data_IF_353511376815
#
_entry.id   IF_353511376815
#
_cell.length_a   1.000
_cell.length_b   1.000
_cell.length_c   1.000
_cell.angle_alpha   90.00
_cell.angle_beta   90.00
_cell.angle_gamma   90.00
#
_symmetry.space_group_name_H-M   'P 1'
#
loop_
_entity.id
_entity.type
_entity.pdbx_description
1 polymer ?
#
# COMPACT_ATOMS: atom_id res chain seq x y z
N UNK A 1 36.54 10.11 -51.53
CA UNK A 1 36.82 11.03 -51.18
C UNK A 1 37.43 10.54 -49.64
N UNK A 2 38.98 9.91 -49.06
CA UNK A 2 39.61 8.76 -48.31
C UNK A 2 38.85 9.96 -46.46
N UNK A 3 37.91 9.23 -45.83
CA UNK A 3 37.88 9.57 -44.40
C UNK A 3 38.81 8.54 -43.68
N UNK A 4 39.86 9.32 -43.40
CA UNK A 4 40.58 8.92 -42.40
C UNK A 4 40.74 9.80 -41.07
N UNK A 5 39.94 9.66 -40.07
CA UNK A 5 39.83 10.03 -38.71
C UNK A 5 39.23 9.51 -38.02
N UNK A 6 40.04 8.29 -37.35
CA UNK A 6 39.38 7.50 -36.16
C UNK A 6 40.05 8.37 -34.64
N UNK A 7 38.74 8.62 -34.35
CA UNK A 7 39.02 9.53 -33.37
C UNK A 7 38.85 8.42 -31.74
N UNK A 8 39.08 8.98 -31.38
CA UNK A 8 39.58 8.03 -29.76
C UNK A 8 39.01 8.98 -28.63
N UNK A 9 37.86 8.44 -27.80
CA UNK A 9 37.64 9.51 -26.73
C UNK A 9 37.12 8.81 -25.45
N UNK A 10 37.58 9.24 -23.91
CA UNK A 10 38.30 8.77 -22.84
C UNK A 10 37.18 9.06 -22.00
N UNK A 11 36.28 8.26 -20.90
CA UNK A 11 35.44 8.67 -20.23
C UNK A 11 35.95 7.84 -18.78
N UNK A 12 35.29 8.35 -18.04
CA UNK A 12 35.87 8.18 -16.61
C UNK A 12 34.71 8.33 -15.62
N UNK A 13 34.51 7.27 -15.27
CA UNK A 13 33.21 7.31 -13.48
C UNK A 13 33.69 6.66 -12.49
N UNK A 14 33.94 7.09 -11.26
CA UNK A 14 34.06 6.42 -10.47
C UNK A 14 32.46 5.75 -9.45
N UNK A 15 32.96 4.57 -9.45
CA UNK A 15 31.72 4.26 -8.90
C UNK A 15 31.56 3.10 -6.85
N UNK A 16 30.71 3.52 -6.46
CA UNK A 16 31.16 3.30 -4.75
C UNK A 16 31.26 1.52 -4.51
N UNK A 17 30.92 0.81 -5.67
CA UNK A 17 30.88 -0.58 -5.77
C UNK A 17 32.30 -1.43 -5.95
N UNK A 18 32.18 -2.31 -5.65
CA UNK A 18 33.26 -3.25 -5.93
C UNK A 18 33.48 -3.11 -7.42
N UNK A 19 34.42 -3.65 -8.04
CA UNK A 19 34.81 -3.92 -9.08
C UNK A 19 33.85 -4.92 -9.89
N UNK A 20 33.80 -6.34 -9.05
CA UNK A 20 32.63 -7.14 -9.44
C UNK A 20 31.21 -6.95 -9.98
N UNK A 21 30.91 -5.80 -8.89
CA UNK A 21 29.08 -5.51 -9.60
C UNK A 21 29.35 -4.73 -10.35
N UNK A 22 30.45 -3.81 -10.81
CA UNK A 22 30.10 -3.01 -11.73
C UNK A 22 30.20 -3.89 -12.97
N UNK A 23 31.49 -4.76 -13.16
CA UNK A 23 31.80 -5.29 -14.05
C UNK A 23 30.73 -6.19 -14.73
N UNK A 24 29.98 -7.25 -13.65
CA UNK A 24 28.94 -7.96 -13.72
C UNK A 24 28.06 -7.25 -14.56
N UNK A 25 27.12 -6.23 -14.02
CA UNK A 25 26.17 -5.47 -14.58
C UNK A 25 26.27 -5.40 -16.49
N UNK A 26 27.69 -5.34 -16.71
CA UNK A 26 27.94 -5.38 -18.46
C UNK A 26 27.59 -6.84 -18.77
N UNK A 27 27.45 -7.77 -18.19
CA UNK A 27 27.30 -9.32 -18.53
C UNK A 27 25.98 -9.97 -18.70
N UNK A 28 25.46 -9.04 -17.73
CA UNK A 28 23.70 -9.53 -16.91
C UNK A 28 22.42 -8.79 -18.27
N UNK A 29 21.46 -9.67 -18.80
CA UNK A 29 20.57 -9.38 -19.62
C UNK A 29 19.82 -8.18 -18.98
N UNK A 30 19.65 -8.45 -17.67
CA UNK A 30 18.88 -8.36 -17.01
C UNK A 30 19.28 -6.81 -16.18
N UNK A 31 20.41 -6.33 -15.73
CA UNK A 31 21.07 -5.46 -15.50
C UNK A 31 20.96 -4.36 -16.91
N UNK A 32 21.64 -5.52 -17.92
CA UNK A 32 21.51 -4.13 -19.18
C UNK A 32 20.80 -3.56 -19.03
N UNK A 33 19.43 -4.22 -19.25
CA UNK A 33 18.27 -3.45 -19.65
C UNK A 33 17.91 -2.44 -18.41
N UNK A 34 18.58 -2.36 -16.91
CA UNK A 34 17.86 -0.99 -16.19
C UNK A 34 18.54 -0.24 -16.79
N UNK A 35 19.83 -0.07 -17.53
CA UNK A 35 20.94 0.98 -17.39
C UNK A 35 21.53 1.03 -18.98
N UNK A 36 21.74 0.30 -19.57
CA UNK A 36 22.38 0.59 -20.67
C UNK A 36 20.91 1.31 -22.17
N UNK A 37 21.80 2.33 -22.64
CA UNK A 37 20.64 2.85 -23.33
C UNK A 37 19.60 3.43 -23.07
N UNK A 38 19.37 3.22 -22.03
CA UNK A 38 18.18 3.34 -20.98
C UNK A 38 17.55 4.84 -20.82
N UNK A 39 16.85 5.65 -21.71
CA UNK A 39 16.06 6.70 -21.49
C UNK A 39 15.10 7.37 -20.82
N UNK A 40 14.30 8.32 -20.28
CA UNK A 40 13.92 8.58 -19.42
C UNK A 40 12.09 8.19 -19.96
N UNK A 41 11.80 8.47 -21.25
CA UNK A 41 10.71 8.15 -21.71
C UNK A 41 10.59 7.07 -22.79
N UNK A 42 12.08 6.33 -22.91
CA UNK A 42 11.68 5.01 -23.80
C UNK A 42 11.45 3.14 -22.86
N UNK A 43 11.09 3.28 -24.03
CA UNK A 43 10.43 1.40 -23.62
C UNK A 43 11.20 0.49 -23.86
N UNK A 44 11.66 -0.37 -23.18
CA UNK A 44 12.64 -1.83 -23.28
C UNK A 44 12.48 -2.40 -24.16
N UNK A 45 12.09 -2.52 -25.11
CA UNK A 45 11.21 -3.80 -26.12
C UNK A 45 12.40 -5.37 -25.86
N UNK A 46 13.18 -5.05 -26.05
CA UNK A 46 14.68 -6.18 -26.27
C UNK A 46 16.01 -6.16 -25.65
N UNK A 47 15.96 -6.94 -24.76
CA UNK A 47 17.70 -7.12 -24.00
C UNK A 47 18.11 -8.62 -24.21
N UNK A 48 19.12 -8.89 -25.13
CA UNK A 48 19.66 -10.41 -25.32
C UNK A 48 21.32 -10.21 -25.31
N UNK A 49 21.57 -11.09 -24.75
CA UNK A 49 23.13 -11.27 -24.39
C UNK A 49 23.74 -12.38 -23.90
N UNK A 50 24.51 -12.54 -25.48
CA UNK A 50 25.50 -13.53 -24.99
C UNK A 50 26.75 -13.67 -24.12
N UNK A 51 26.87 -13.86 -22.72
CA UNK A 51 27.98 -13.21 -22.21
C UNK A 51 29.49 -13.72 -22.00
N UNK A 52 30.17 -14.36 -23.53
CA UNK A 52 31.43 -15.08 -23.28
C UNK A 52 31.86 -14.28 -24.80
N UNK A 53 33.39 -14.22 -24.83
CA UNK A 53 34.25 -14.30 -26.32
C UNK A 53 33.59 -14.54 -27.41
N UNK A 54 33.77 -13.56 -28.19
CA UNK A 54 32.87 -14.15 -29.70
C UNK A 54 31.13 -13.95 -29.36
N UNK A 55 30.75 -14.11 -28.43
CA UNK A 55 29.10 -13.98 -27.85
C UNK A 55 28.94 -12.13 -28.35
N UNK A 56 27.68 -11.84 -28.12
CA UNK A 56 27.52 -10.74 -28.64
C UNK A 56 26.16 -10.31 -27.92
N UNK A 57 25.30 -8.79 -27.53
CA UNK A 57 24.41 -8.45 -27.30
C UNK A 57 23.50 -7.75 -28.21
N UNK A 58 22.73 -7.26 -27.85
CA UNK A 58 21.43 -6.81 -28.53
C UNK A 58 20.58 -6.26 -27.69
N UNK A 59 20.18 -4.59 -27.85
CA UNK A 59 19.47 -3.60 -27.29
C UNK A 59 18.59 -2.79 -27.90
N UNK A 60 17.23 -3.16 -27.81
CA UNK A 60 16.38 -2.34 -29.04
C UNK A 60 15.59 -1.71 -27.40
N UNK A 61 15.17 -0.23 -27.63
CA UNK A 61 14.74 0.96 -26.93
C UNK A 61 13.73 1.67 -28.02
N UNK A 62 12.55 1.86 -27.83
CA UNK A 62 11.02 2.29 -28.23
C UNK A 62 11.12 4.08 -27.71
N UNK A 63 11.85 4.60 -28.88
CA UNK A 63 11.45 5.66 -28.04
C UNK A 63 10.72 6.94 -28.80
N UNK A 64 9.37 7.21 -28.53
CA UNK A 64 8.31 7.55 -29.54
C UNK A 64 7.99 6.02 -30.81
N UNK A 65 8.15 6.75 -32.09
CA UNK A 65 7.99 6.20 -33.41
C UNK A 65 9.21 5.07 -33.78
N UNK A 66 10.37 5.82 -33.56
CA UNK A 66 12.01 5.84 -33.55
C UNK A 66 12.12 4.14 -32.85
N UNK A 67 12.44 2.85 -33.09
CA UNK A 67 13.27 1.87 -32.82
C UNK A 67 14.70 2.37 -32.53
N UNK A 68 15.25 2.33 -31.14
CA UNK A 68 16.93 3.08 -31.23
C UNK A 68 17.60 1.15 -30.89
N UNK A 69 18.34 0.79 -32.07
CA UNK A 69 18.51 -0.30 -32.11
C UNK A 69 20.53 -0.01 -31.61
N UNK A 70 21.02 -1.07 -30.83
CA UNK A 70 22.19 -1.19 -30.65
C UNK A 70 22.55 -2.53 -30.33
N UNK A 71 23.70 -2.92 -30.68
CA UNK A 71 24.17 -3.97 -30.66
C UNK A 71 25.47 -4.20 -30.33
N UNK A 72 26.54 -5.46 -29.99
CA UNK A 72 27.82 -5.57 -29.91
C UNK A 72 28.16 -6.86 -30.02
N UNK A 73 29.56 -7.11 -29.86
CA UNK A 73 30.24 -8.46 -30.15
C UNK A 73 31.20 -8.45 -29.42
N UNK A 74 31.12 -9.42 -28.04
CA UNK A 74 32.11 -9.29 -27.02
C UNK A 74 33.60 -9.52 -27.40
N UNK A 75 34.83 -9.03 -27.71
CA UNK A 75 35.92 -9.40 -28.15
C UNK A 75 37.12 -9.95 -26.72
N UNK A 76 36.63 -9.27 -25.56
CA UNK A 76 37.61 -9.77 -24.57
C UNK A 76 36.50 -9.49 -23.12
N UNK A 77 36.79 -10.08 -22.57
CA UNK A 77 36.44 -10.64 -20.85
C UNK A 77 37.16 -11.19 -20.26
N UNK A 78 38.12 -10.38 -19.81
CA UNK A 78 38.49 -10.33 -18.59
C UNK A 78 38.37 -9.72 -17.17
N UNK A 79 37.89 -10.82 -16.49
CA UNK A 79 37.19 -10.61 -15.44
C UNK A 79 37.80 -10.89 -13.89
N UNK A 80 37.80 -9.55 -12.70
CA UNK A 80 37.03 -8.59 -13.46
C UNK A 80 37.43 -6.99 -14.15
N UNK A 81 38.59 -7.30 -14.35
CA UNK A 81 39.76 -6.16 -14.85
C UNK A 81 39.13 -5.11 -16.27
N UNK A 82 38.49 -6.11 -17.42
CA UNK A 82 38.84 -5.64 -18.45
C UNK A 82 37.50 -5.81 -19.43
N UNK A 83 37.09 -5.30 -20.33
CA UNK A 83 35.67 -5.87 -21.15
C UNK A 83 36.61 -4.96 -22.83
N UNK A 84 36.62 -5.71 -23.35
CA UNK A 84 36.08 -4.93 -24.48
C UNK A 84 35.02 -5.68 -25.76
N UNK A 85 34.52 -4.76 -26.39
CA UNK A 85 33.20 -5.37 -27.57
C UNK A 85 33.55 -4.51 -28.61
N UNK A 86 33.12 -4.98 -29.75
CA UNK A 86 32.52 -3.99 -30.75
C UNK A 86 31.30 -3.47 -30.75
N UNK A 87 30.89 -2.31 -31.16
CA UNK A 87 30.00 -1.45 -30.96
C UNK A 87 29.30 -0.99 -32.08
N UNK A 88 27.62 -1.29 -32.51
CA UNK A 88 27.32 -0.50 -33.43
C UNK A 88 25.59 -0.09 -33.35
N UNK A 89 25.59 0.79 -33.97
CA UNK A 89 24.05 1.77 -33.73
C UNK A 89 23.53 1.44 -35.33
N UNK A 90 21.95 1.29 -34.83
CA UNK A 90 21.04 0.68 -36.64
C UNK A 90 21.36 -1.01 -36.62
N UNK A 91 20.54 -0.95 -37.82
CA UNK A 91 20.54 -2.77 -38.10
C UNK A 91 22.41 -3.22 -38.22
N UNK A 92 22.57 -4.50 -38.45
CA UNK A 92 23.73 -5.48 -38.80
C UNK A 92 24.75 -4.76 -39.31
N UNK A 93 24.59 -3.78 -40.37
CA UNK A 93 25.31 -3.60 -41.38
C UNK A 93 26.51 -2.37 -41.48
N UNK A 94 26.67 -1.58 -40.64
CA UNK A 94 26.53 -0.13 -40.45
C UNK A 94 28.90 -0.22 -39.83
N UNK A 95 29.85 0.30 -40.16
CA UNK A 95 31.10 -0.12 -39.52
C UNK A 95 31.30 0.20 -37.87
N UNK A 96 31.63 -0.96 -36.92
CA UNK A 96 31.58 -1.16 -35.64
C UNK A 96 32.63 -0.06 -35.23
N UNK A 97 32.34 0.35 -34.29
CA UNK A 97 33.50 1.25 -33.30
C UNK A 97 33.83 -0.23 -32.02
N UNK A 98 35.00 0.31 -31.85
CA UNK A 98 35.67 -0.67 -30.19
C UNK A 98 35.36 0.19 -29.38
N UNK A 99 35.11 -0.42 -28.04
CA UNK A 99 34.94 0.03 -26.75
C UNK A 99 35.56 -0.83 -25.87
N UNK A 100 36.72 -0.45 -24.95
CA UNK A 100 37.16 -1.07 -23.93
C UNK A 100 36.53 -0.23 -22.68
N UNK A 101 36.93 -0.79 -21.62
CA UNK A 101 36.20 -0.60 -20.07
C UNK A 101 37.22 -1.48 -19.52
N UNK A 102 38.05 -0.44 -18.96
CA UNK A 102 39.17 -0.66 -18.02
C UNK A 102 38.49 -0.50 -16.83
N UNK A 103 38.96 -1.13 -15.76
CA UNK A 103 38.36 -1.26 -13.99
C UNK A 103 39.49 -1.34 -13.26
N UNK A 104 39.85 -0.19 -12.20
CA UNK A 104 40.42 -0.16 -11.26
C UNK A 104 39.74 -0.26 -10.13
N UNK A 105 40.10 -1.33 -9.13
CA UNK A 105 39.80 -0.98 -7.67
C UNK A 105 40.39 -0.06 -6.86
N UNK A 106 39.59 1.09 -6.10
CA UNK A 106 40.12 2.03 -5.09
C UNK A 106 39.74 1.52 -3.82
N UNK A 107 40.38 2.22 -2.81
CA UNK A 107 40.00 1.52 -1.33
C UNK A 107 38.70 2.11 -0.94
N UNK A 108 37.90 2.90 -1.62
CA UNK A 108 36.10 2.82 -1.28
C UNK A 108 35.58 2.66 -2.75
N UNK A 109 35.35 1.44 -3.59
CA UNK A 109 34.58 1.24 -4.68
C UNK A 109 35.35 1.13 -6.00
N UNK A 110 35.74 1.47 -6.75
CA UNK A 110 36.26 1.16 -8.22
C UNK A 110 36.25 2.59 -9.30
N UNK A 111 37.05 2.84 -10.12
CA UNK A 111 37.35 3.65 -11.29
C UNK A 111 37.29 2.71 -12.35
N UNK A 112 35.90 3.30 -13.06
CA UNK A 112 36.01 2.59 -14.58
C UNK A 112 36.48 3.84 -15.81
N UNK A 113 37.53 3.44 -16.43
CA UNK A 113 37.83 3.91 -17.90
C UNK A 113 37.18 3.49 -18.94
N UNK A 114 36.00 4.39 -19.61
CA UNK A 114 35.78 3.82 -20.95
C UNK A 114 36.45 4.55 -22.17
N UNK A 115 36.95 3.66 -22.82
CA UNK A 115 37.86 4.40 -24.22
C UNK A 115 36.75 3.65 -25.30
N UNK A 116 36.41 4.50 -26.21
CA UNK A 116 35.82 4.66 -27.53
C UNK A 116 36.87 5.23 -28.42
N UNK A 117 37.10 4.18 -29.51
CA UNK A 117 37.66 4.19 -30.96
C UNK A 117 36.99 4.28 -32.20
N UNK A 118 37.43 4.78 -33.10
CA UNK A 118 36.72 4.63 -34.11
C UNK A 118 35.46 6.06 -34.31
N UNK A 119 35.32 6.26 -32.87
CA UNK A 119 34.38 7.63 -33.11
C UNK A 119 34.44 8.73 -34.62
N UNK A 120 33.08 8.97 -34.83
CA UNK A 120 33.13 9.76 -36.51
C UNK A 120 33.45 11.34 -35.96
N UNK A 121 34.23 11.88 -36.92
CA UNK A 121 34.81 13.39 -36.60
C UNK A 121 33.10 14.15 -36.35
N UNK A 122 33.30 15.11 -35.82
CA UNK A 122 32.23 15.72 -35.01
C UNK A 122 30.98 14.83 -34.01
N UNK A 123 30.89 13.91 -33.35
CA UNK A 123 29.93 13.17 -32.62
C UNK A 123 31.29 12.80 -31.47
N UNK A 124 32.37 13.57 -31.39
CA UNK A 124 33.19 13.05 -30.10
C UNK A 124 32.03 13.83 -28.33
N UNK A 125 32.14 14.85 -28.64
CA UNK A 125 31.33 15.29 -27.45
C UNK A 125 29.56 14.75 -26.99
N UNK A 126 29.10 14.99 -27.98
CA UNK A 126 27.73 14.25 -28.06
C UNK A 126 28.15 12.76 -27.62
N UNK A 127 28.69 11.83 -27.89
CA UNK A 127 29.17 10.32 -27.56
C UNK A 127 29.83 10.21 -26.33
N UNK A 128 30.92 11.14 -25.87
CA UNK A 128 31.39 11.45 -24.71
C UNK A 128 30.12 12.16 -23.31
N UNK A 129 29.08 12.85 -23.86
CA UNK A 129 28.14 13.27 -23.13
C UNK A 129 26.95 12.14 -22.91
N UNK A 130 26.72 10.96 -23.81
CA UNK A 130 26.17 9.53 -23.86
C UNK A 130 26.46 8.61 -22.93
N UNK A 131 27.61 8.66 -22.84
CA UNK A 131 28.68 7.76 -22.43
C UNK A 131 28.48 7.92 -20.34
N UNK A 132 28.87 9.53 -20.19
CA UNK A 132 28.39 10.21 -18.96
C UNK A 132 27.30 9.79 -18.47
N UNK A 133 26.29 10.06 -19.30
CA UNK A 133 24.39 9.59 -18.76
C UNK A 133 24.51 7.52 -18.43
N UNK A 134 25.13 7.19 -19.48
CA UNK A 134 24.75 5.70 -19.45
C UNK A 134 25.41 5.39 -17.85
N UNK A 135 26.48 5.86 -17.72
CA UNK A 135 27.23 5.12 -16.51
C UNK A 135 26.90 5.58 -15.46
N UNK A 136 26.28 7.00 -15.89
CA UNK A 136 25.29 7.36 -14.65
C UNK A 136 24.02 6.68 -13.90
N UNK A 137 23.32 6.08 -15.14
CA UNK A 137 22.58 5.05 -14.93
C UNK A 137 22.79 3.73 -14.45
N UNK A 138 23.90 3.15 -14.54
CA UNK A 138 24.83 1.73 -14.23
C UNK A 138 24.99 2.46 -12.84
N UNK A 139 25.49 3.55 -12.13
CA UNK A 139 25.47 3.83 -10.89
C UNK A 139 24.38 4.08 -10.41
N UNK A 140 23.32 3.91 -10.48
CA UNK A 140 22.17 3.46 -9.85
C UNK A 140 21.29 2.44 -10.00
N UNK A 141 22.17 1.30 -10.84
CA UNK A 141 21.13 -0.70 -10.89
C UNK A 141 22.56 -1.00 -10.21
N UNK A 142 23.67 -1.06 -10.49
CA UNK A 142 24.70 -2.05 -9.44
C UNK A 142 24.29 -2.71 -8.03
N UNK A 143 23.84 -4.26 -8.06
CA UNK A 143 24.01 -4.43 -6.68
C UNK A 143 23.29 -5.44 -6.82
N UNK A 144 23.38 -6.72 -5.53
CA UNK A 144 22.34 -8.11 -5.58
C UNK A 144 21.30 -7.41 -4.16
N UNK A 145 19.88 -7.44 -5.21
CA UNK A 145 18.84 -6.93 -4.16
C UNK A 145 18.81 -7.73 -2.85
N UNK A 146 19.52 -8.33 -2.21
CA UNK A 146 19.48 -9.12 -1.35
C UNK A 146 20.55 -8.14 -0.11
N UNK A 147 21.64 -7.81 -1.04
CA UNK A 147 22.55 -6.67 -0.12
C UNK A 147 21.59 -5.24 -0.12
N UNK A 148 20.69 -4.93 -0.69
CA UNK A 148 20.34 -3.81 -1.01
C UNK A 148 18.95 -3.24 -0.13
N UNK A 149 18.32 -4.65 0.49
CA UNK A 149 17.35 -4.76 1.33
C UNK A 149 17.38 -4.82 2.54
N UNK A 150 15.82 -3.86 3.38
CA UNK A 150 15.90 -4.40 4.65
C UNK A 150 14.64 -5.18 4.71
N UNK A 151 14.25 -6.08 5.30
CA UNK A 151 13.03 -6.60 5.32
C UNK A 151 13.00 -6.88 6.97
N UNK A 152 11.70 -6.14 7.33
CA UNK A 152 11.25 -6.45 8.85
C UNK A 152 9.93 -7.40 8.55
N UNK A 153 9.24 -8.16 9.78
CA UNK A 153 8.41 -8.88 9.69
C UNK A 153 7.90 -8.92 11.24
N UNK A 154 6.18 -8.67 10.66
CA UNK A 154 5.68 -9.42 12.39
C UNK A 154 4.04 -9.82 12.06
N UNK A 155 4.04 -11.00 13.17
CA UNK A 155 2.61 -11.18 12.96
C UNK A 155 1.41 -10.64 14.24
N UNK A 156 0.16 -10.88 13.15
CA UNK A 156 -0.71 -9.70 14.52
C UNK A 156 -1.62 -10.73 14.40
N UNK A 157 -2.52 -10.62 16.00
CA UNK A 157 -3.39 -11.13 16.13
C UNK A 157 -4.65 -10.68 15.77
N UNK A 158 -4.73 -10.27 14.10
CA UNK A 158 -5.97 -9.44 13.89
C UNK A 158 -6.00 -10.06 12.27
N UNK A 159 -7.45 -10.15 11.93
CA UNK A 159 -7.77 -10.46 10.40
C UNK A 159 -7.26 -9.31 9.62
N UNK A 160 -6.77 -10.15 8.19
CA UNK A 160 -6.03 -9.32 6.59
C UNK A 160 -6.93 -7.76 6.80
N UNK A 161 -7.85 -8.11 6.86
CA UNK A 161 -8.80 -6.86 6.32
C UNK A 161 -8.29 -5.54 7.50
N UNK A 162 -8.69 -5.94 8.99
CA UNK A 162 -8.75 -4.82 9.27
C UNK A 162 -6.81 -4.52 9.94
N UNK A 163 -5.83 -5.39 9.91
CA UNK A 163 -4.71 -4.59 9.61
C UNK A 163 -4.70 -3.87 8.47
N UNK A 164 -4.89 -4.49 7.05
CA UNK A 164 -5.14 -3.27 6.10
C UNK A 164 -5.87 -1.85 6.24
N UNK A 165 -6.82 -1.96 6.60
CA UNK A 165 -7.53 -0.96 7.13
C UNK A 165 -6.78 0.01 8.13
N UNK A 166 -5.91 -0.31 9.02
CA UNK A 166 -5.30 0.03 10.21
C UNK A 166 -3.96 0.90 9.29
N UNK A 167 -3.54 0.15 8.06
CA UNK A 167 -2.63 0.91 6.93
C UNK A 167 -2.97 1.94 6.16
N UNK A 168 -4.15 1.65 5.66
CA UNK A 168 -4.44 2.74 4.48
C UNK A 168 -5.62 3.69 4.71
N UNK A 169 -6.16 3.72 6.07
CA UNK A 169 -6.90 4.65 6.68
C UNK A 169 -6.08 5.88 7.17
N UNK A 170 -5.54 7.03 6.53
CA UNK A 170 -5.01 8.22 6.94
C UNK A 170 -4.90 8.54 8.43
N UNK A 171 -5.84 8.65 8.89
CA UNK A 171 -6.72 8.69 10.48
C UNK A 171 -5.73 7.72 11.15
N UNK A 172 -5.80 6.06 10.76
CA UNK A 172 -4.97 5.12 11.81
C UNK A 172 -3.49 5.53 11.44
N UNK A 173 -3.33 5.59 10.10
CA UNK A 173 -2.08 5.24 9.59
C UNK A 173 -1.22 6.31 10.73
N UNK A 174 -1.79 7.58 10.95
CA UNK A 174 -0.99 8.71 11.53
C UNK A 174 -0.73 8.60 12.87
N UNK A 175 -1.25 7.41 13.31
CA UNK A 175 -1.50 7.39 15.14
C UNK A 175 -0.18 6.42 15.34
N UNK A 176 0.55 5.52 14.23
CA UNK A 176 1.40 4.40 15.00
C UNK A 176 2.17 4.23 13.66
N UNK A 177 2.30 5.37 12.83
CA UNK A 177 3.81 4.98 11.53
C UNK A 177 4.63 5.89 12.07
N UNK A 178 5.96 5.77 12.08
CA UNK A 178 7.14 6.03 12.71
C UNK A 178 7.71 5.77 14.17
N UNK A 179 8.90 5.85 14.35
CA UNK A 179 9.30 4.86 15.84
C UNK A 179 8.89 5.76 17.26
N UNK A 180 9.33 4.95 18.22
CA UNK A 180 8.79 5.69 19.27
C UNK A 180 9.89 7.39 19.48
N UNK A 181 8.99 7.89 20.64
CA UNK A 181 9.63 9.49 20.31
C UNK A 181 8.76 10.47 19.15
N UNK A 182 8.62 10.21 17.82
CA UNK A 182 8.13 10.54 16.94
C UNK A 182 6.31 10.56 16.58
N UNK A 183 5.68 11.87 16.23
CA UNK A 183 4.32 11.84 15.80
C UNK A 183 4.50 12.12 14.49
N UNK A 184 3.27 11.55 13.95
CA UNK A 184 3.16 11.36 12.95
C UNK A 184 1.36 12.53 12.59
N UNK A 185 2.09 13.15 11.13
CA UNK A 185 0.73 14.35 10.77
C UNK A 185 -0.29 13.37 9.81
N UNK A 186 -1.40 13.91 9.49
CA UNK A 186 -2.53 13.21 8.82
C UNK A 186 -1.68 12.91 7.47
N UNK A 187 -1.41 11.86 6.40
CA UNK A 187 -1.77 11.86 5.07
C UNK A 187 -2.56 12.76 4.45
N UNK A 188 -1.94 13.41 3.65
CA UNK A 188 -2.75 13.98 2.57
C UNK A 188 -2.68 13.16 1.10
N UNK A 189 -3.47 13.08 0.36
CA UNK A 189 -3.38 12.50 -1.11
C UNK A 189 -4.27 11.25 -1.41
N UNK A 190 -4.28 10.61 -2.49
CA UNK A 190 -5.03 10.28 -2.95
C UNK A 190 -3.95 8.41 -2.91
N UNK A 191 -5.10 7.45 -2.25
CA UNK A 191 -4.60 5.86 -1.91
C UNK A 191 -4.90 5.41 -3.33
N UNK A 192 -4.61 5.57 -4.76
CA UNK A 192 -4.41 5.01 -5.87
C UNK A 192 -3.29 4.86 -6.72
N UNK A 193 -3.34 3.82 -7.50
CA UNK A 193 -2.24 3.35 -8.75
C UNK A 193 -1.80 4.79 -9.27
N UNK A 194 -0.38 5.12 -9.01
CA UNK A 194 -0.05 6.82 -9.46
C UNK A 194 -0.31 7.85 -8.21
N UNK A 195 -0.97 7.52 -7.94
CA UNK A 195 -1.27 8.38 -6.62
C UNK A 195 -0.63 8.55 -5.60
N UNK A 196 -0.20 9.38 -4.56
CA UNK A 196 0.47 10.33 -3.73
C UNK A 196 0.13 10.30 -2.40
N UNK A 197 0.59 10.11 -1.06
CA UNK A 197 0.49 10.87 -0.12
C UNK A 197 1.89 11.50 0.71
N UNK A 198 1.44 12.88 1.38
CA UNK A 198 2.12 13.12 1.79
C UNK A 198 1.93 13.31 3.26
N UNK A 199 3.00 12.99 4.21
CA UNK A 199 2.68 13.50 5.87
C UNK A 199 4.06 14.33 6.53
N UNK A 200 4.28 14.39 7.89
CA UNK A 200 5.13 14.94 8.28
C UNK A 200 5.35 14.40 9.38
N UNK A 201 6.79 13.74 9.74
CA UNK A 201 7.12 13.27 10.66
C UNK A 201 7.88 14.35 11.84
N UNK A 202 7.40 14.28 13.29
CA UNK A 202 7.87 15.36 13.59
C UNK A 202 8.49 14.55 15.09
N UNK A 203 10.08 15.19 15.50
CA UNK A 203 10.91 14.29 16.45
C UNK A 203 10.08 14.71 17.99
N UNK A 204 10.94 14.65 19.43
CA UNK A 204 10.41 14.87 20.33
C UNK A 204 10.94 16.36 20.58
N UNK A 205 12.24 16.95 19.74
CA UNK A 205 13.34 18.47 19.50
C UNK A 205 12.07 19.20 18.68
N UNK A 206 11.00 18.74 17.72
CA UNK A 206 10.26 19.45 17.20
C UNK A 206 11.06 19.68 15.73
N UNK A 207 11.89 18.67 15.14
CA UNK A 207 12.69 18.57 13.87
C UNK A 207 11.28 17.88 13.35
N UNK A 208 11.30 18.29 11.78
CA UNK A 208 9.85 17.89 11.19
C UNK A 208 11.35 17.61 9.65
N UNK A 209 10.44 15.96 9.46
CA UNK A 209 10.84 15.49 8.50
C UNK A 209 9.92 15.13 7.65
N UNK A 210 9.96 15.55 6.05
CA UNK A 210 8.44 15.81 5.55
C UNK A 210 8.73 14.17 4.27
N UNK A 211 7.98 13.91 4.81
CA UNK A 211 7.47 12.31 3.72
C UNK A 211 6.59 11.92 2.47
N UNK A 212 7.07 11.47 1.66
CA UNK A 212 6.41 10.99 0.29
C UNK A 212 5.92 9.86 -0.42
N UNK A 213 4.91 9.50 -0.04
CA UNK A 213 4.84 7.95 -0.61
C UNK A 213 4.10 8.22 -2.09
N UNK A 214 4.44 7.55 -3.03
CA UNK A 214 3.77 7.29 -3.95
C UNK A 214 3.55 5.64 -4.41
N UNK A 215 1.92 5.81 -5.12
CA UNK A 215 1.85 3.89 -5.05
C UNK A 215 2.00 3.53 -6.54
N UNK A 216 2.28 2.44 -6.48
CA UNK A 216 2.81 1.38 -7.60
C UNK A 216 2.20 0.68 -7.82
N UNK A 217 1.68 -0.17 -7.10
CA UNK A 217 0.56 -1.48 -6.62
C UNK A 217 -0.56 -1.52 -5.02
N UNK A 218 -1.44 -1.88 -5.49
CA UNK A 218 -1.85 -1.62 -4.99
C UNK A 218 -3.39 -2.99 -4.86
N UNK A 219 -2.83 -3.66 -4.15
CA UNK A 219 -3.71 -5.16 -4.07
C UNK A 219 -4.55 -5.23 -2.71
N UNK A 220 -5.95 -4.79 -2.48
CA UNK A 220 -6.64 -4.77 -0.95
C UNK A 220 -6.70 -6.10 -0.56
N UNK A 221 -6.09 -5.72 0.58
CA UNK A 221 -5.96 -7.12 1.70
C UNK A 221 -4.80 -7.94 1.94
N UNK A 222 -3.59 -7.70 0.50
CA UNK A 222 -2.88 -8.29 0.24
C UNK A 222 -1.42 -7.66 -0.13
N UNK A 223 -1.17 -6.67 -0.52
CA UNK A 223 -0.23 -6.17 -1.83
C UNK A 223 -0.23 -4.35 -1.51
N UNK A 224 1.05 -3.80 -1.20
CA UNK A 224 0.95 -2.48 -1.35
C UNK A 224 2.78 -2.34 -1.83
N UNK A 225 3.03 -1.50 -2.97
CA UNK A 225 3.92 -1.00 -3.26
C UNK A 225 4.15 0.44 -3.86
N UNK A 226 5.48 0.95 -2.86
CA UNK A 226 5.20 2.52 -3.17
C UNK A 226 6.88 2.67 -2.95
N UNK A 227 6.84 3.98 -3.57
CA UNK A 227 8.21 4.86 -3.63
C UNK A 227 8.09 5.84 -2.68
N UNK A 228 8.75 5.79 -1.55
CA UNK A 228 9.43 6.31 -0.40
C UNK A 228 10.47 7.60 -0.85
N UNK A 229 10.07 9.00 -0.57
CA UNK A 229 11.16 9.95 -0.34
C UNK A 229 10.72 11.10 0.38
N UNK A 230 11.51 11.83 0.11
CA UNK A 230 11.72 13.29 1.12
C UNK A 230 9.87 14.00 0.63
N UNK A 231 9.24 14.76 0.95
CA UNK A 231 8.17 15.33 1.00
C UNK A 231 8.17 16.40 0.17
N UNK A 232 9.21 17.06 -0.53
CA UNK A 232 9.04 17.44 -1.76
C UNK A 232 8.86 16.90 -3.26
N UNK A 233 8.78 17.85 -4.38
CA UNK A 233 8.59 17.43 -5.73
C UNK A 233 9.61 16.71 -6.69
N UNK A 234 10.62 17.22 -6.37
CA UNK A 234 11.69 17.37 -6.65
C UNK A 234 12.45 16.23 -6.55
N UNK A 235 12.72 15.70 -5.04
CA UNK A 235 13.51 14.92 -4.51
C UNK A 235 12.81 13.43 -5.20
N UNK A 236 14.04 12.84 -6.36
CA UNK A 236 14.19 11.37 -6.67
C UNK A 236 13.76 10.69 -4.92
N UNK A 237 12.87 9.74 -5.15
CA UNK A 237 12.74 8.13 -4.76
C UNK A 237 14.03 7.68 -3.80
N UNK A 238 13.94 7.94 -2.80
CA UNK A 238 14.86 7.22 -2.01
C UNK A 238 14.73 6.00 -2.30
N UNK A 239 14.16 4.75 -1.54
CA UNK A 239 13.90 3.47 -1.74
C UNK A 239 12.41 3.17 -2.01
N UNK A 240 12.12 1.63 -2.48
CA UNK A 240 11.13 1.19 -2.84
C UNK A 240 10.45 0.64 -1.43
N UNK A 241 9.14 0.31 -1.21
CA UNK A 241 8.55 -0.33 0.21
C UNK A 241 7.62 -1.19 -0.55
N UNK A 242 7.88 -2.26 -0.49
CA UNK A 242 6.60 -3.32 -0.76
C UNK A 242 6.33 -3.83 0.77
N UNK A 243 4.85 -3.57 0.70
CA UNK A 243 4.16 -4.38 1.84
C UNK A 243 3.46 -5.69 1.53
N UNK A 244 3.39 -6.91 2.38
CA UNK A 244 2.58 -8.17 2.16
C UNK A 244 1.97 -8.02 3.04
N UNK A 245 0.30 -8.46 3.14
CA UNK A 245 -0.14 -9.08 4.21
C UNK A 245 -0.55 -10.64 3.60
N UNK A 246 0.03 -11.49 4.73
CA UNK A 246 -0.36 -13.01 4.68
C UNK A 246 -1.07 -13.61 5.85
N UNK A 247 -1.39 -14.59 5.53
CA UNK A 247 -2.30 -15.05 6.68
C UNK A 247 -0.93 -15.78 7.18
N UNK A 248 -1.49 -15.79 8.58
CA UNK A 248 -0.16 -16.62 9.77
C UNK A 248 -1.84 -17.00 11.03
N UNK A 249 -1.87 -18.11 10.30
CA UNK A 249 -3.33 -19.26 10.98
C UNK A 249 -4.26 -18.01 11.05
N UNK A 250 -4.83 -17.68 12.01
CA UNK A 250 -5.95 -16.69 12.46
C UNK A 250 -5.78 -15.27 12.66
N UNK A 251 -4.33 -14.89 12.32
CA UNK A 251 -3.41 -13.57 12.24
C UNK A 251 -3.62 -13.53 11.28
N UNK A 252 -2.68 -12.39 10.64
CA UNK A 252 -2.17 -11.49 9.51
C UNK A 252 0.07 -11.37 9.52
N UNK A 253 0.25 -11.85 8.53
CA UNK A 253 2.05 -11.32 8.92
C UNK A 253 1.83 -10.38 8.32
N UNK A 254 2.58 -9.32 8.23
CA UNK A 254 2.97 -8.26 7.73
C UNK A 254 4.42 -8.42 7.61
N UNK A 255 4.75 -8.29 6.44
CA UNK A 255 6.17 -8.01 6.09
C UNK A 255 6.84 -6.95 4.95
N UNK A 256 7.46 -6.12 5.64
CA UNK A 256 8.12 -4.87 5.20
C UNK A 256 9.37 -5.04 4.28
N UNK A 257 9.39 -4.95 3.17
CA UNK A 257 10.54 -4.68 2.58
C UNK A 257 10.62 -3.94 1.64
N UNK A 258 12.09 -2.93 2.40
CA UNK A 258 12.63 -1.63 1.66
C UNK A 258 13.78 -2.03 1.25
N UNK A 259 13.91 -1.87 -0.48
CA UNK A 259 14.60 -1.97 -1.59
C UNK A 259 15.56 -0.39 -1.52
N UNK A 260 17.04 -0.43 -1.31
CA UNK A 260 17.36 1.19 -1.27
C UNK A 260 17.96 0.90 -3.20
N UNK A 261 18.74 1.75 -3.62
CA UNK A 261 18.71 2.18 -4.50
C UNK A 261 20.26 1.17 -4.52
N UNK A 262 21.13 1.16 -3.66
CA UNK A 262 22.40 0.24 -3.10
C UNK A 262 22.34 -0.08 -1.89
N UNK A 263 23.54 -0.48 -1.42
CA UNK A 263 23.95 -1.53 -0.23
C UNK A 263 24.40 0.04 0.64
N UNK A 264 25.04 0.85 -0.35
CA UNK A 264 25.74 2.06 0.57
C UNK A 264 24.45 3.09 1.51
N UNK A 265 23.45 3.26 0.58
CA UNK A 265 22.50 3.93 0.79
C UNK A 265 21.45 3.08 1.81
N UNK A 266 21.41 1.64 2.31
CA UNK A 266 21.22 1.01 2.82
C UNK A 266 21.86 0.73 4.51
N UNK A 267 23.43 0.87 4.43
CA UNK A 267 23.78 1.06 5.09
C UNK A 267 23.79 2.16 5.71
N UNK A 268 23.81 3.24 5.11
CA UNK A 268 23.88 4.57 5.82
C UNK A 268 22.73 4.50 6.68
N UNK A 269 21.15 4.26 6.40
CA UNK A 269 20.12 4.51 7.18
C UNK A 269 20.07 3.04 8.53
N UNK A 270 20.73 2.40 8.18
CA UNK A 270 20.95 0.90 9.06
C UNK A 270 21.71 1.77 10.26
N UNK A 271 23.16 2.16 9.60
CA UNK A 271 23.96 2.68 10.81
C UNK A 271 23.66 3.95 11.62
N UNK A 272 23.39 4.78 10.71
CA UNK A 272 23.17 6.18 11.22
C UNK A 272 21.88 6.93 11.39
N UNK A 273 20.83 6.25 10.94
CA UNK A 273 19.56 6.37 11.11
C UNK A 273 18.70 4.92 11.86
N UNK A 274 19.56 4.31 11.73
CA UNK A 274 18.91 2.81 12.99
C UNK A 274 17.53 2.45 12.32
N UNK A 275 17.67 2.27 10.50
CA UNK A 275 16.45 2.15 9.96
C UNK A 275 15.81 0.86 10.57
N UNK A 276 16.47 -0.38 11.01
CA UNK A 276 16.08 -1.49 11.40
C UNK A 276 15.68 -1.49 13.01
N UNK A 277 15.67 -1.07 13.87
CA UNK A 277 15.45 -0.83 15.12
C UNK A 277 14.22 0.07 15.26
N UNK A 278 14.15 1.21 14.05
CA UNK A 278 12.87 2.13 14.03
C UNK A 278 11.51 1.07 13.62
N UNK A 279 12.19 0.49 12.08
CA UNK A 279 11.32 -0.10 11.51
C UNK A 279 10.57 -1.19 12.56
N UNK A 280 11.17 -2.16 13.48
CA UNK A 280 10.60 -3.10 14.75
C UNK A 280 9.46 -2.00 15.31
N UNK A 281 10.09 -0.69 16.08
CA UNK A 281 9.12 -0.19 16.91
C UNK A 281 7.85 0.38 16.38
N UNK A 282 7.89 1.03 14.83
CA UNK A 282 7.05 1.32 14.29
C UNK A 282 5.64 0.06 13.49
N UNK A 283 5.99 -0.83 13.61
CA UNK A 283 4.94 -2.10 13.25
C UNK A 283 5.01 -3.03 14.83
N UNK A 284 5.65 -2.79 16.27
CA UNK A 284 5.08 -2.43 17.39
C UNK A 284 3.74 -1.84 17.71
N UNK A 285 3.99 -0.09 17.29
CA UNK A 285 2.90 0.68 17.15
C UNK A 285 2.03 0.46 16.56
N UNK A 286 1.84 -0.36 15.23
CA UNK A 286 0.82 -0.73 14.41
C UNK A 286 0.28 -1.62 15.26
N UNK A 287 0.80 -2.68 16.13
CA UNK A 287 0.06 -3.88 16.72
C UNK A 287 -0.63 -3.12 17.90
N UNK A 288 -0.25 -1.94 18.69
CA UNK A 288 -1.04 -1.53 19.85
C UNK A 288 -2.16 -0.55 19.21
N UNK A 289 -2.06 -0.14 17.87
CA UNK A 289 -3.06 0.67 17.07
C UNK A 289 -4.31 -0.73 16.48
N UNK A 290 -3.95 -1.45 15.93
CA UNK A 290 -4.43 -3.05 15.91
C UNK A 290 -5.51 -3.50 17.29
N UNK A 291 -4.61 -3.66 18.25
CA UNK A 291 -5.79 -3.93 19.32
C UNK A 291 -6.51 -2.74 20.11
N UNK A 292 -6.29 -1.74 19.49
CA UNK A 292 -6.70 -0.55 20.55
C UNK A 292 -8.36 -0.54 19.20
N UNK A 293 -8.12 -0.31 17.98
CA UNK A 293 -9.28 -0.58 17.09
C UNK A 293 -10.37 -1.67 17.72
N UNK A 294 -9.96 -2.82 17.98
CA UNK A 294 -10.75 -3.68 17.87
C UNK A 294 -11.48 -3.79 19.23
N UNK A 295 -10.91 -2.85 20.25
CA UNK A 295 -11.35 -2.54 21.67
C UNK A 295 -12.51 -1.57 21.15
N UNK A 296 -12.42 -0.33 19.97
CA UNK A 296 -13.41 0.35 19.88
C UNK A 296 -14.90 -0.32 19.33
N UNK A 297 -15.92 0.63 19.96
CA UNK A 297 -16.90 0.55 18.94
C UNK A 297 -16.87 0.69 17.29
N UNK A 298 -17.27 -0.15 16.53
CA UNK A 298 -17.81 0.80 15.28
C UNK A 298 -18.93 1.95 15.36
N UNK A 299 -18.64 3.10 14.59
CA UNK A 299 -19.32 4.21 14.47
C UNK A 299 -19.83 4.48 13.05
N UNK A 300 -21.27 4.51 13.47
CA UNK A 300 -21.85 4.90 11.85
C UNK A 300 -23.12 6.14 12.24
N UNK A 301 -22.73 6.86 11.92
CA UNK A 301 -23.52 8.37 11.44
C UNK A 301 -24.28 8.90 10.81
N UNK A 302 -25.39 9.34 10.68
CA UNK A 302 -26.31 9.62 9.77
C UNK A 302 -27.60 11.14 10.51
N UNK A 303 -27.47 11.78 9.57
CA UNK A 303 -28.39 13.02 9.84
C UNK A 303 -29.41 13.02 9.24
N UNK A 304 -30.35 12.87 10.18
CA UNK A 304 -32.29 12.83 9.64
C UNK A 304 -32.63 14.31 9.46
N UNK A 305 -33.74 14.70 8.57
CA UNK A 305 -34.39 15.74 8.45
C UNK A 305 -35.23 16.14 9.12
N UNK A 306 -36.24 15.30 10.51
CA UNK A 306 -36.53 14.92 11.26
C UNK A 306 -36.44 15.55 12.45
N UNK A 307 -37.41 15.92 13.53
CA UNK A 307 -37.63 16.51 14.78
C UNK A 307 -37.26 15.06 15.69
N UNK A 308 -36.15 15.29 16.66
CA UNK A 308 -35.90 14.39 17.44
C UNK A 308 -36.77 13.23 17.81
N UNK A 309 -38.13 13.52 18.92
CA UNK A 309 -38.68 13.00 18.86
C UNK A 309 -39.63 11.81 17.96
N UNK A 310 -39.78 12.77 16.70
CA UNK A 310 -40.29 11.54 15.97
C UNK A 310 -38.77 10.55 15.53
N UNK A 311 -38.03 11.08 15.52
CA UNK A 311 -36.83 9.89 14.94
C UNK A 311 -36.58 9.13 15.88
N UNK A 312 -36.70 9.27 17.38
CA UNK A 312 -36.98 8.55 18.62
C UNK A 312 -38.31 7.24 18.33
N UNK A 313 -39.08 8.14 18.14
CA UNK A 313 -40.59 7.50 17.83
C UNK A 313 -40.06 5.86 17.15
N UNK A 314 -39.59 6.66 16.03
CA UNK A 314 -39.50 5.89 14.46
C UNK A 314 -38.02 4.41 15.41
N UNK A 315 -37.56 4.32 15.84
CA UNK A 315 -36.80 3.62 16.48
C UNK A 315 -37.24 3.06 17.36
N UNK A 316 -38.80 3.42 18.33
CA UNK A 316 -39.41 2.59 18.98
C UNK A 316 -40.80 2.42 19.01
N UNK A 317 -41.59 2.97 18.44
CA UNK A 317 -42.70 2.47 18.16
C UNK A 317 -42.73 1.08 17.38
N UNK A 318 -44.23 0.45 17.29
CA UNK A 318 -43.97 -1.10 16.73
C UNK A 318 -44.66 -0.83 15.28
N UNK A 319 -45.30 0.65 15.41
CA UNK A 319 -45.75 0.81 13.97
C UNK A 319 -45.03 1.55 12.96
N UNK A 320 -43.70 2.26 13.50
CA UNK A 320 -43.10 2.67 12.91
C UNK A 320 -41.66 1.84 12.22
N UNK A 321 -41.29 0.98 13.50
CA UNK A 321 -39.93 -0.05 13.06
C UNK A 321 -40.58 -1.38 11.93
N UNK A 322 -41.70 -1.69 11.53
CA UNK A 322 -42.75 -2.08 10.56
C UNK A 322 -41.75 -1.56 9.72
N UNK A 323 -41.75 -0.29 9.20
CA UNK A 323 -41.54 0.00 7.80
C UNK A 323 -40.15 0.12 7.35
N UNK A 324 -39.41 -0.07 8.31
CA UNK A 324 -37.81 0.06 7.97
C UNK A 324 -36.74 -0.36 8.94
N UNK A 325 -37.19 -1.07 9.85
CA UNK A 325 -36.05 -2.17 10.17
C UNK A 325 -35.41 -2.82 9.97
N UNK A 326 -34.23 -3.39 9.69
CA UNK A 326 -33.63 -4.29 8.78
C UNK A 326 -33.10 -3.82 8.07
N UNK A 327 -32.50 -4.79 6.90
CA UNK A 327 -31.93 -4.94 5.69
C UNK A 327 -32.70 -4.37 4.57
N UNK A 328 -32.26 -3.17 3.73
CA UNK A 328 -32.97 -2.63 2.18
C UNK A 328 -33.94 -3.69 1.83
N UNK A 329 -35.52 -3.88 1.80
CA UNK A 329 -35.54 -4.73 1.11
C UNK A 329 -36.16 -6.40 1.90
N UNK A 330 -36.04 -6.10 3.24
CA UNK A 330 -36.54 -7.12 4.11
C UNK A 330 -38.17 -6.16 4.22
N UNK A 331 -38.75 -7.40 5.40
CA UNK A 331 -40.02 -7.10 5.51
C UNK A 331 -40.04 -7.55 7.10
N UNK A 332 -40.61 -6.67 7.73
CA UNK A 332 -40.78 -6.77 9.62
C UNK A 332 -42.06 -7.20 9.57
N UNK A 333 -42.32 -8.49 10.11
CA UNK A 333 -43.31 -9.22 10.79
C UNK A 333 -43.88 -9.12 12.25
N UNK A 334 -45.07 -8.98 12.64
CA UNK A 334 -45.51 -8.42 13.93
C UNK A 334 -44.65 -8.11 15.02
N UNK A 335 -44.47 -6.92 15.14
CA UNK A 335 -43.34 -6.40 15.55
C UNK A 335 -43.84 -6.20 16.94
N UNK A 336 -43.14 -6.08 18.13
CA UNK A 336 -43.68 -6.22 19.48
C UNK A 336 -42.37 -5.64 20.24
N UNK A 337 -42.70 -4.13 21.06
CA UNK A 337 -41.93 -3.38 21.57
C UNK A 337 -42.63 -3.53 22.95
N UNK A 338 -41.40 -3.84 23.80
CA UNK A 338 -41.64 -3.55 25.40
C UNK A 338 -40.45 -2.74 26.15
N UNK A 339 -40.67 -1.00 25.50
CA UNK A 339 -39.63 -0.30 25.79
C UNK A 339 -39.59 0.24 27.32
N UNK A 340 -38.51 -0.77 27.67
CA UNK A 340 -38.27 -0.70 29.28
C UNK A 340 -36.80 -1.08 29.63
N UNK A 341 -36.25 -0.84 30.30
CA UNK A 341 -34.94 -1.34 30.92
C UNK A 341 -35.51 -2.46 31.23
N UNK A 342 -34.45 -4.11 30.49
CA UNK A 342 -35.42 -5.34 30.72
C UNK A 342 -36.09 -6.04 30.13
N UNK A 343 -36.68 -4.94 29.22
CA UNK A 343 -37.69 -5.27 28.59
C UNK A 343 -36.85 -5.11 27.09
N UNK A 344 -38.09 -6.11 26.28
CA UNK A 344 -38.01 -6.58 24.92
C UNK A 344 -38.72 -6.27 23.32
N UNK A 345 -37.65 -6.06 22.27
CA UNK A 345 -38.30 -5.67 21.08
C UNK A 345 -38.11 -7.09 20.48
N UNK A 346 -39.06 -8.07 19.67
CA UNK A 346 -39.38 -9.30 18.99
C UNK A 346 -39.84 -9.09 17.91
N UNK A 347 -39.39 -9.41 16.60
CA UNK A 347 -39.94 -9.66 15.47
C UNK A 347 -39.84 -10.60 14.49
N UNK A 348 -40.35 -10.95 13.80
CA UNK A 348 -39.93 -12.02 12.54
C UNK A 348 -39.72 -11.09 11.23
N UNK A 349 -38.68 -11.03 10.53
CA UNK A 349 -37.87 -10.59 9.55
C UNK A 349 -38.17 -11.87 8.18
N UNK A 350 -38.86 -11.19 7.16
CA UNK A 350 -38.55 -12.25 5.96
C UNK A 350 -37.84 -11.38 5.08
N UNK A 351 -36.56 -11.90 4.52
CA UNK A 351 -35.35 -11.36 3.62
C UNK A 351 -35.53 -12.89 2.58
N UNK A 352 -35.51 -12.36 1.21
CA UNK A 352 -34.69 -13.11 0.28
C UNK A 352 -35.56 -14.53 -0.10
N UNK A 353 -36.66 -14.52 0.61
CA UNK A 353 -37.76 -15.50 0.82
C UNK A 353 -37.13 -16.46 2.08
N UNK A 354 -36.45 -16.16 2.80
CA UNK A 354 -35.91 -17.03 4.08
C UNK A 354 -37.15 -16.26 4.94
N UNK A 355 -37.43 -17.02 6.28
CA UNK A 355 -38.05 -16.27 7.64
C UNK A 355 -37.04 -16.47 8.77
N UNK A 356 -36.76 -15.25 9.54
CA UNK A 356 -35.92 -14.87 10.43
C UNK A 356 -36.65 -14.54 11.76
N UNK A 357 -35.86 -14.38 12.75
CA UNK A 357 -36.63 -14.11 13.80
C UNK A 357 -35.30 -13.19 14.89
N UNK A 358 -35.56 -12.12 15.21
CA UNK A 358 -34.93 -10.95 16.34
C UNK A 358 -35.48 -10.66 16.99
N UNK A 359 -34.47 -10.66 18.08
CA UNK A 359 -34.72 -9.79 19.45
C UNK A 359 -33.82 -9.09 20.13
N UNK A 360 -33.70 -8.28 20.85
CA UNK A 360 -33.26 -7.12 21.23
C UNK A 360 -33.93 -7.29 22.82
N UNK A 361 -33.03 -6.91 23.56
CA UNK A 361 -33.41 -7.08 25.47
C UNK A 361 -32.30 -5.78 25.71
N UNK A 362 -33.25 -4.51 26.15
CA UNK A 362 -32.65 -3.42 26.30
C UNK A 362 -31.64 -2.77 28.17
N UNK A 363 -30.53 -2.51 27.92
CA UNK A 363 -29.65 -2.51 28.84
C UNK A 363 -30.24 -1.15 29.59
N UNK A 364 -30.52 -0.10 28.80
CA UNK A 364 -30.87 1.29 28.74
C UNK A 364 -31.76 2.39 28.24
N UNK A 365 -32.57 2.71 28.38
CA UNK A 365 -33.91 3.55 27.82
C UNK A 365 -33.80 4.79 28.43
N UNK A 366 -33.55 5.67 27.60
CA UNK A 366 -33.67 7.53 27.93
C UNK A 366 -34.01 8.45 26.70
N UNK A 367 -35.22 7.93 26.81
CA UNK A 367 -35.96 9.17 25.76
C UNK A 367 -35.69 10.36 25.69
N UNK A 368 -35.69 11.14 24.77
CA UNK A 368 -35.37 10.81 23.35
C UNK A 368 -34.41 10.58 23.27
N UNK A 369 -33.57 10.27 23.96
CA UNK A 369 -31.69 10.35 24.01
C UNK A 369 -31.02 9.36 23.58
N UNK A 370 -31.22 8.19 23.94
CA UNK A 370 -30.23 7.22 24.04
C UNK A 370 -31.11 6.00 24.15
N UNK A 371 -30.70 4.90 23.38
CA UNK A 371 -31.23 3.56 23.62
C UNK A 371 -29.95 2.64 23.55
N UNK A 372 -29.57 1.48 24.35
CA UNK A 372 -28.72 0.49 24.46
C UNK A 372 -29.22 -1.06 24.86
N UNK A 373 -29.36 -1.68 24.15
CA UNK A 373 -29.56 -2.80 23.90
C UNK A 373 -28.54 -3.83 23.44
N UNK A 374 -29.26 -5.13 23.59
CA UNK A 374 -28.11 -6.20 22.97
C UNK A 374 -29.68 -6.76 21.74
N UNK A 375 -28.67 -7.13 20.52
CA UNK A 375 -29.20 -7.42 19.23
C UNK A 375 -28.48 -8.90 19.10
N UNK A 376 -29.76 -9.58 18.54
CA UNK A 376 -29.38 -11.14 18.66
C UNK A 376 -30.54 -11.97 17.41
N UNK A 377 -30.04 -12.48 16.91
CA UNK A 377 -31.20 -13.44 15.50
C UNK A 377 -31.75 -14.57 17.19
N UNK A 378 -32.75 -15.08 16.62
CA UNK A 378 -33.63 -16.03 17.45
C UNK A 378 -33.75 -17.05 16.51
N UNK A 379 -34.53 -19.09 17.52
CA UNK A 379 -35.55 -19.05 16.93
C UNK A 379 -36.99 -18.70 17.13
N UNK A 380 -37.77 -19.43 17.10
CA UNK A 380 -39.17 -18.99 16.52
C UNK A 380 -39.25 -18.86 18.60
N UNK A 381 -39.19 -19.88 19.16
CA UNK A 381 -39.12 -19.58 20.76
C UNK A 381 -38.52 -18.72 21.08
N UNK A 382 -37.69 -17.59 20.59
CA UNK A 382 -36.78 -16.35 21.22
C UNK A 382 -35.66 -17.05 21.77
N UNK A 383 -35.07 -18.00 21.83
CA UNK A 383 -33.59 -18.43 21.90
C UNK A 383 -32.64 -17.84 20.92
N UNK A 384 -31.52 -17.48 21.51
CA UNK A 384 -30.40 -16.91 20.54
C UNK A 384 -29.76 -17.86 19.82
N UNK A 385 -29.77 -17.73 18.49
CA UNK A 385 -29.29 -18.57 17.64
C UNK A 385 -27.87 -17.69 16.95
N UNK A 386 -26.79 -18.30 16.38
CA UNK A 386 -25.88 -18.07 15.41
C UNK A 386 -26.65 -17.23 14.26
N UNK A 387 -25.92 -16.09 13.22
CA UNK A 387 -26.45 -15.69 12.85
C UNK A 387 -26.96 -16.44 11.30
N UNK A 388 -27.41 -16.34 10.28
CA UNK A 388 -28.04 -17.52 9.71
C UNK A 388 -27.52 -17.31 8.25
N UNK A 389 -26.86 -16.70 8.17
CA UNK A 389 -25.92 -16.39 6.90
C UNK A 389 -24.53 -16.11 7.33
N UNK A 390 -24.19 -16.27 8.25
CA UNK A 390 -22.79 -16.35 9.13
C UNK A 390 -23.00 -16.67 10.32
N UNK A 391 -21.82 -18.03 10.32
CA UNK A 391 -22.16 -19.31 11.75
C UNK A 391 -21.00 -18.70 12.71
N UNK A 392 -19.83 -17.42 11.94
CA UNK A 392 -19.11 -17.45 13.12
C UNK A 392 -19.00 -15.86 13.26
N UNK A 393 -20.44 -15.03 12.85
CA UNK A 393 -21.23 -13.48 13.20
C UNK A 393 -21.29 -13.84 14.59
N UNK A 394 -21.27 -12.58 15.68
CA UNK A 394 -21.38 -12.78 16.91
C UNK A 394 -22.69 -12.57 17.33
N UNK A 395 -23.01 -13.95 18.11
CA UNK A 395 -24.10 -14.37 18.40
C UNK A 395 -25.11 -12.99 18.94
N UNK A 396 -24.52 -12.45 19.80
CA UNK A 396 -24.61 -11.05 20.70
C UNK A 396 -23.77 -9.82 20.01
N UNK A 397 -24.77 -8.94 19.88
CA UNK A 397 -24.16 -7.38 19.55
C UNK A 397 -24.44 -6.10 20.43
N UNK A 398 -24.05 -5.89 20.78
CA UNK A 398 -24.27 -4.53 21.92
C UNK A 398 -23.93 -3.08 21.31
N UNK A 399 -25.69 -2.86 20.69
CA UNK A 399 -26.09 -1.52 20.08
C UNK A 399 -26.33 -0.38 20.94
N UNK A 400 -25.41 0.79 20.66
CA UNK A 400 -25.97 2.05 21.69
C UNK A 400 -26.34 2.68 20.71
N UNK A 401 -27.88 3.59 20.65
CA UNK A 401 -28.33 5.05 19.82
C UNK A 401 -28.06 6.40 20.39
N UNK A 402 -27.56 6.42 19.76
CA UNK A 402 -27.46 8.06 19.99
C UNK A 402 -28.56 9.18 19.29
N UNK A 403 -29.45 9.95 20.12
CA UNK A 403 -30.02 10.82 19.01
C UNK A 403 -29.86 12.33 19.60
N UNK A 404 -29.39 13.33 18.62
CA UNK A 404 -28.63 14.51 19.32
C UNK A 404 -29.60 15.70 17.82
N UNK A 405 -30.25 16.83 18.73
CA UNK A 405 -30.26 17.86 17.61
C UNK A 405 -29.20 18.48 16.48
N UNK A 406 -29.21 18.23 15.76
CA UNK A 406 -28.88 19.12 14.41
C UNK A 406 -29.33 20.33 13.88
N UNK A 407 -29.28 21.26 14.25
CA UNK A 407 -30.37 22.41 13.34
C UNK A 407 -31.76 21.95 13.79
N UNK A 408 -31.93 21.42 12.46
CA UNK A 408 -33.76 21.01 12.22
C UNK A 408 -34.03 20.01 12.45
N UNK A 409 -32.86 19.20 12.56
CA UNK A 409 -32.79 17.33 12.43
C UNK A 409 -32.45 16.54 13.29
N UNK A 410 -32.35 15.43 13.12
CA UNK A 410 -31.74 14.86 14.04
C UNK A 410 -30.52 14.15 13.73
N UNK A 411 -29.05 14.14 14.57
CA UNK A 411 -27.73 13.17 14.36
C UNK A 411 -28.26 11.96 15.36
N UNK A 412 -28.40 10.89 14.05
CA UNK A 412 -27.88 9.21 14.66
C UNK A 412 -26.90 9.26 14.81
N UNK A 413 -26.18 8.27 16.00
CA UNK A 413 -24.92 7.96 16.27
C UNK A 413 -25.49 6.43 16.71
N UNK A 414 -24.82 5.16 16.02
CA UNK A 414 -25.03 3.87 15.95
C UNK A 414 -23.65 3.71 16.55
N UNK A 415 -23.24 3.27 17.87
CA UNK A 415 -22.09 2.38 18.12
C UNK A 415 -22.49 0.44 18.54
N UNK A 416 -21.22 -0.06 18.02
CA UNK A 416 -21.84 -1.97 17.87
C UNK A 416 -20.31 -2.27 17.95
N UNK A 417 -20.41 -3.16 19.17
CA UNK A 417 -19.37 -3.86 19.18
C UNK A 417 -19.69 -5.40 19.55
N UNK A 418 -19.42 -6.05 19.47
CA UNK A 418 -19.59 -7.66 19.53
C UNK A 418 -19.86 -7.75 21.05
N UNK A 419 -20.24 -8.42 21.94
CA UNK A 419 -20.77 -9.03 23.12
C UNK A 419 -20.64 -10.56 23.82
N UNK A 420 -19.85 -11.22 24.79
CA UNK A 420 -19.74 -12.32 24.74
C UNK A 420 -19.31 -13.26 23.77
N UNK A 421 -18.41 -12.37 22.65
CA UNK A 421 -18.20 -13.39 21.48
C UNK A 421 -16.73 -14.32 21.76
N UNK A 422 -16.58 -15.33 21.16
CA UNK A 422 -15.50 -15.87 21.33
C UNK A 422 -14.43 -15.17 20.18
N UNK A 423 -13.08 -16.17 20.13
CA UNK A 423 -12.47 -15.68 19.17
C UNK A 423 -12.70 -15.23 17.53
N UNK A 424 -13.39 -16.59 17.35
CA UNK A 424 -13.34 -16.43 15.88
C UNK A 424 -14.62 -15.91 16.00
N UNK A 425 -15.61 -15.50 16.88
CA UNK A 425 -16.88 -14.60 16.60
C UNK A 425 -16.28 -12.61 16.54
N UNK A 426 -15.10 -12.67 17.10
CA UNK A 426 -14.20 -11.15 17.07
C UNK A 426 -13.84 -11.31 15.52
N UNK A 427 -12.74 -12.02 15.24
CA UNK A 427 -12.17 -11.94 14.04
C UNK A 427 -13.27 -11.86 13.00
N UNK A 428 -14.59 -12.59 12.79
CA UNK A 428 -15.28 -12.31 11.74
C UNK A 428 -15.86 -11.15 11.94
N UNK A 429 -16.30 -10.42 13.13
CA UNK A 429 -16.51 -8.69 13.56
C UNK A 429 -15.26 -7.89 12.79
N UNK A 430 -14.53 -8.37 12.87
CA UNK A 430 -12.71 -7.59 12.80
C UNK A 430 -13.07 -7.20 11.25
N UNK A 431 -13.07 -8.22 10.95
CA UNK A 431 -12.79 -8.53 9.46
C UNK A 431 -13.91 -7.74 8.13
N UNK A 432 -14.46 -7.40 9.12
CA UNK A 432 -16.11 -7.34 8.34
C UNK A 432 -16.37 -5.89 8.80
N UNK A 433 -15.16 -4.57 9.97
CA UNK A 433 -15.63 -3.56 10.51
C UNK A 433 -16.16 -2.29 9.27
N UNK A 434 -15.14 -2.64 8.05
CA UNK A 434 -14.90 -1.56 6.99
C UNK A 434 -16.59 -1.42 6.35
N UNK A 435 -17.33 -2.50 6.65
CA UNK A 435 -18.58 -3.13 5.58
C UNK A 435 -19.66 -2.70 6.40
N UNK A 436 -19.09 -2.50 7.94
CA UNK A 436 -20.78 -2.41 8.34
C UNK A 436 -21.12 -1.49 8.17
N UNK A 437 -20.52 -0.19 7.90
CA UNK A 437 -21.23 1.10 7.51
C UNK A 437 -21.79 1.60 6.38
N UNK A 438 -22.04 0.02 5.18
CA UNK A 438 -22.59 0.18 4.52
C UNK A 438 -23.90 -0.50 4.57
N UNK A 439 -23.53 -1.69 5.14
CA UNK A 439 -25.40 -2.64 5.90
C UNK A 439 -26.23 -1.52 6.26
N UNK A 440 -25.52 -0.49 7.52
CA UNK A 440 -26.55 0.64 7.96
C UNK A 440 -26.73 1.80 7.49
N UNK A 441 -26.09 1.68 6.36
CA UNK A 441 -26.81 2.80 5.29
C UNK A 441 -27.82 2.41 4.53
N UNK A 442 -27.95 1.36 4.26
CA UNK A 442 -29.29 1.02 3.39
C UNK A 442 -30.27 0.91 4.42
N UNK A 443 -30.15 0.44 5.59
CA UNK A 443 -31.59 0.65 6.17
C UNK A 443 -32.08 2.57 6.63
N UNK A 444 -30.64 2.85 6.71
CA UNK A 444 -30.71 4.45 6.89
C UNK A 444 -31.52 4.97 5.73
N UNK A 445 -31.58 4.69 4.26
CA UNK A 445 -31.84 5.14 3.21
C UNK A 445 -34.22 4.65 3.38
N UNK A 446 -33.97 3.91 4.15
CA UNK A 446 -35.18 3.46 3.95
C UNK A 446 -35.98 4.05 5.22
N UNK A 447 -35.48 4.60 6.09
CA UNK A 447 -36.03 5.35 7.42
C UNK A 447 -36.04 6.74 7.14
N UNK A 448 -35.26 7.07 5.93
CA UNK A 448 -35.10 8.46 6.04
C UNK A 448 -36.22 8.70 4.69
N UNK A 449 -36.91 7.71 3.94
CA UNK A 449 -37.49 7.75 3.19
C UNK A 449 -39.21 7.71 3.82
N UNK A 450 -39.14 7.01 4.95
CA UNK A 450 -40.80 6.79 5.75
C UNK A 450 -40.28 8.01 6.60
N UNK A 451 -39.69 8.62 7.06
CA UNK A 451 -39.12 9.38 8.05
C UNK A 451 -40.24 10.75 6.87
N UNK A 452 -40.27 11.42 5.73
CA UNK A 452 -40.44 11.97 4.77
C UNK A 452 -41.85 11.73 4.55
N UNK A 453 -42.18 10.69 4.78
CA UNK A 453 -43.50 10.18 4.64
C UNK A 453 -44.84 10.75 5.66
N UNK A 454 -44.21 11.31 6.88
CA UNK A 454 -45.30 11.06 7.68
C UNK A 454 -45.07 12.37 8.37
#
# INVERSE_FOLDING_TARGET
MRMTSNNTLVVKRRFAYPVESVFDAWLDAKALGAWLFKTPDGKMEKVEVDARVGGGFKINERRGEVLAEHWGRYIEIDRPRRLAFDFGVGGDSEPTTRVTVDFAPLEAGCELTLTHEGVWAGYEERTAQGWVMILDNLSRSVGDEAEREIVISRSFAAPRALVWEAWTTPEHFAQWMGPRGFTTTKPVGQLKIEGSWRYDMVDADGTVYPNRLVFREITPNSRLAYDHGGGDETTAHDFEVIVTFADDGDGTKVTLRSLFPNKAARDFVVENIGAIEGGRQTLERLGEKIAHIQQEPVVITRDFTAPRALVFDAFTKPEHLAHWWGPKGCKIINPRNDLKRGGEFRYGMEFGGAMMHGKQIYREVTPPNRLVFENMFTDEAGNPIPHPGAADWPVKMLTTILFEDVGKGTRVTVLWTPLDANAAERATFDANRAGMNQGWSGSFEVLEAYLASI
#
